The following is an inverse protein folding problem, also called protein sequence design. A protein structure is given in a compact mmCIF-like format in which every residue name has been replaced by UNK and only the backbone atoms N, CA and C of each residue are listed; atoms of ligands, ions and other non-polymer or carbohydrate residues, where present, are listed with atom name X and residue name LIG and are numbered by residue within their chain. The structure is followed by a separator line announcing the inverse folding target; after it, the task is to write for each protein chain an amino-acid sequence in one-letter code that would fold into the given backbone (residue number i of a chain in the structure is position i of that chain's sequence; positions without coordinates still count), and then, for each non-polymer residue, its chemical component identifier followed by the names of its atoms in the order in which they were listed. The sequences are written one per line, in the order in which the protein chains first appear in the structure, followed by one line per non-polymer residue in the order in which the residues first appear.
data_IF_850163830932
#
_entry.id   IF_850163830932
#
_cell.length_a   1.000
_cell.length_b   1.000
_cell.length_c   1.000
_cell.angle_alpha   90.00
_cell.angle_beta   90.00
_cell.angle_gamma   90.00
#
_symmetry.space_group_name_H-M   'P 1'
#
loop_
_entity.id
_entity.type
_entity.pdbx_description
1 polymer ?
#
# COMPACT_ATOMS: atom_id res chain seq x y z
N UNK A 1 -20.93 -19.09 27.83
CA UNK A 1 -21.15 -18.01 28.34
C UNK A 1 -20.56 -17.06 27.46
N UNK A 2 -20.99 -15.85 26.66
CA UNK A 2 -20.33 -15.02 26.33
C UNK A 2 -19.84 -14.01 27.46
N UNK A 3 -18.04 -13.69 28.02
CA UNK A 3 -18.17 -12.82 28.75
C UNK A 3 -18.62 -11.47 28.47
N UNK A 4 -19.53 -11.23 29.39
CA UNK A 4 -20.16 -9.83 29.45
C UNK A 4 -19.33 -8.54 29.82
N UNK A 5 -18.09 -8.84 29.76
CA UNK A 5 -17.23 -7.63 30.59
C UNK A 5 -15.96 -7.17 29.32
N UNK A 6 -16.63 -6.75 28.26
CA UNK A 6 -15.57 -5.94 27.44
C UNK A 6 -16.64 -4.81 26.70
N UNK A 7 -18.26 -4.49 27.20
CA UNK A 7 -18.44 -3.54 26.55
C UNK A 7 -18.28 -2.77 27.78
N UNK A 8 -16.88 -1.67 27.67
CA UNK A 8 -16.64 -0.19 28.15
C UNK A 8 -14.56 -0.10 28.31
N UNK A 9 -14.31 -1.14 28.19
CA UNK A 9 -12.64 -0.90 27.92
C UNK A 9 -11.98 -0.20 26.55
N UNK A 10 -11.58 0.15 26.39
CA UNK A 10 -10.57 1.19 25.55
C UNK A 10 -9.77 0.60 25.62
N UNK A 11 -9.05 -0.07 24.19
CA UNK A 11 -7.45 -0.79 23.74
C UNK A 11 -6.56 0.11 24.00
N UNK A 12 -5.66 -0.73 24.85
CA UNK A 12 -4.18 0.30 24.58
C UNK A 12 -3.34 -0.67 23.64
N UNK A 13 -3.03 0.34 22.76
CA UNK A 13 -2.10 0.08 21.21
C UNK A 13 -0.80 0.21 21.08
N UNK A 14 -0.15 -0.90 20.30
CA UNK A 14 1.10 -0.31 20.45
C UNK A 14 1.16 0.06 18.68
N UNK A 15 2.19 0.77 18.17
CA UNK A 15 2.24 0.71 16.83
C UNK A 15 3.73 0.70 16.52
N UNK A 16 4.42 -0.47 16.26
CA UNK A 16 5.95 -0.89 16.15
C UNK A 16 6.02 -0.38 14.83
N UNK A 17 7.54 -0.28 14.27
CA UNK A 17 8.01 0.44 13.03
C UNK A 17 9.62 0.43 13.68
N UNK A 18 10.34 0.39 12.05
CA UNK A 18 11.46 0.65 11.86
C UNK A 18 12.22 1.96 12.20
N UNK A 19 12.70 1.96 13.20
CA UNK A 19 13.48 3.30 13.56
C UNK A 19 14.53 3.16 12.76
N UNK A 20 14.80 4.51 11.82
CA UNK A 20 15.55 4.69 10.90
C UNK A 20 15.84 3.97 9.71
N UNK A 21 15.07 3.28 8.88
CA UNK A 21 15.10 2.50 7.92
C UNK A 21 15.74 3.19 6.28
N UNK A 22 17.05 2.45 6.47
CA UNK A 22 17.67 2.67 4.97
C UNK A 22 16.81 2.47 4.01
N UNK A 23 15.66 1.82 4.23
CA UNK A 23 14.58 1.47 2.94
C UNK A 23 14.16 2.39 2.38
N UNK A 24 12.79 2.26 2.90
CA UNK A 24 11.74 3.56 2.66
C UNK A 24 11.35 4.06 4.37
N UNK A 25 10.41 5.25 3.47
CA UNK A 25 9.84 5.91 5.13
C UNK A 25 8.68 5.25 5.36
N UNK A 26 7.49 4.60 3.99
CA UNK A 26 6.73 3.79 4.21
C UNK A 26 5.76 3.33 5.67
N UNK A 27 6.87 2.31 6.04
CA UNK A 27 5.79 1.96 7.41
C UNK A 27 5.83 3.26 8.70
N UNK A 28 7.78 3.77 9.04
CA UNK A 28 7.54 5.14 9.35
C UNK A 28 6.39 5.86 9.82
N UNK A 29 6.02 6.22 8.37
CA UNK A 29 4.58 7.35 7.84
C UNK A 29 3.42 6.59 8.78
N UNK A 30 3.34 5.53 8.30
CA UNK A 30 2.11 5.05 8.32
C UNK A 30 2.15 4.51 9.75
N UNK A 31 3.37 4.21 10.36
CA UNK A 31 2.86 3.82 12.46
C UNK A 31 3.03 5.00 12.53
N UNK A 32 3.27 6.63 12.42
CA UNK A 32 3.04 7.89 12.61
C UNK A 32 1.53 8.45 12.76
N UNK A 33 0.84 8.15 11.26
CA UNK A 33 -0.05 8.59 11.09
C UNK A 33 -1.45 8.08 11.58
N UNK A 34 -1.01 6.33 11.54
CA UNK A 34 -2.11 5.53 12.45
C UNK A 34 -2.16 6.10 14.24
N UNK A 35 -0.74 6.29 14.42
CA UNK A 35 -1.08 6.57 15.91
C UNK A 35 -1.88 7.82 16.36
N UNK A 36 -1.39 8.57 15.74
CA UNK A 36 -2.32 10.22 15.70
C UNK A 36 -3.68 9.79 15.84
N UNK A 37 -4.22 9.42 14.73
CA UNK A 37 -5.42 9.25 14.24
C UNK A 37 -6.20 8.40 15.37
N UNK A 38 -5.66 6.98 15.65
CA UNK A 38 -6.14 6.05 16.92
C UNK A 38 -6.13 6.97 18.18
N UNK A 39 -4.99 7.89 18.41
CA UNK A 39 -5.00 8.55 20.03
C UNK A 39 -6.11 9.44 19.59
N UNK A 40 -6.61 10.27 18.85
CA UNK A 40 -7.94 10.82 18.85
C UNK A 40 -9.43 10.04 18.42
N UNK A 41 -9.35 8.94 17.98
CA UNK A 41 -10.55 8.22 17.55
C UNK A 41 -11.26 7.49 18.74
N UNK A 42 -11.14 8.04 19.46
CA UNK A 42 -11.72 7.45 20.99
C UNK A 42 -12.18 5.82 21.60
N UNK A 43 -11.50 5.57 20.62
CA UNK A 43 -11.48 3.69 20.90
C UNK A 43 -10.14 2.79 21.21
N UNK A 44 -8.84 3.84 21.62
CA UNK A 44 -7.89 3.90 22.25
C UNK A 44 -7.92 4.40 23.66
N UNK A 45 -7.62 4.01 24.91
CA UNK A 45 -6.93 4.56 26.03
C UNK A 45 -5.52 5.35 26.06
N UNK A 46 -5.00 4.32 25.37
CA UNK A 46 -3.11 4.47 25.34
C UNK A 46 -2.66 4.19 23.85
N UNK A 47 -1.86 5.23 23.37
CA UNK A 47 -1.38 4.33 22.68
C UNK A 47 0.31 5.16 22.17
N UNK A 48 0.91 4.50 21.76
CA UNK A 48 1.91 3.99 22.19
C UNK A 48 2.97 3.64 20.62
N UNK A 49 3.58 4.89 20.60
CA UNK A 49 4.56 4.57 18.91
C UNK A 49 6.09 3.86 19.50
N UNK A 50 6.26 2.75 18.83
CA UNK A 50 7.69 1.95 19.29
C UNK A 50 8.16 1.80 18.43
N UNK A 51 9.73 2.42 18.58
CA UNK A 51 10.50 2.23 17.50
C UNK A 51 11.82 1.38 17.95
N UNK A 52 11.45 0.76 16.72
CA UNK A 52 12.96 -0.35 16.62
C UNK A 52 14.29 -0.38 16.02
N UNK A 53 15.17 -0.08 16.70
CA UNK A 53 16.05 0.05 16.01
C UNK A 53 16.70 -1.14 14.83
N UNK A 54 16.56 -0.80 13.62
CA UNK A 54 17.08 -1.56 12.46
C UNK A 54 18.82 -1.95 12.78
N UNK A 55 18.88 -3.55 12.45
CA UNK A 55 20.43 -4.18 12.80
C UNK A 55 21.32 -3.24 12.77
N UNK A 56 22.29 -3.57 13.41
CA UNK A 56 23.49 -2.27 12.69
C UNK A 56 23.13 -0.87 12.30
N UNK A 57 21.85 -0.12 12.65
CA UNK A 57 22.12 1.23 12.81
C UNK A 57 22.50 1.53 14.60
N UNK A 58 23.51 3.06 14.43
CA UNK A 58 23.78 3.00 15.89
C UNK A 58 22.17 3.40 16.76
N UNK A 59 22.15 2.83 18.00
CA UNK A 59 21.12 3.32 19.02
C UNK A 59 20.84 4.63 19.09
N UNK A 60 20.48 5.39 18.57
CA UNK A 60 19.50 7.02 18.91
C UNK A 60 18.23 6.27 19.88
N UNK A 61 18.51 7.20 21.12
CA UNK A 61 17.29 7.33 21.56
C UNK A 61 16.29 8.27 21.05
N UNK A 62 15.29 7.66 20.56
CA UNK A 62 14.32 8.63 19.91
C UNK A 62 14.17 9.97 20.77
N UNK A 63 14.29 11.56 20.44
CA UNK A 63 13.61 12.46 20.97
C UNK A 63 12.17 11.93 20.16
N UNK A 64 11.85 12.59 21.54
CA UNK A 64 10.41 12.68 20.85
C UNK A 64 10.36 13.90 19.78
N UNK A 65 9.05 13.18 18.82
CA UNK A 65 9.30 14.16 17.40
C UNK A 65 8.20 14.83 17.69
N UNK A 66 7.73 15.59 17.32
CA UNK A 66 6.18 16.46 16.86
C UNK A 66 5.99 15.89 15.46
N UNK A 67 5.44 15.59 15.38
CA UNK A 67 4.36 15.48 14.16
C UNK A 67 3.10 15.66 14.29
N UNK A 68 2.01 16.00 13.05
CA UNK A 68 0.89 16.28 12.55
C UNK A 68 0.44 15.47 11.54
N UNK A 69 -0.70 14.71 11.49
CA UNK A 69 -1.43 14.03 10.39
C UNK A 69 -2.78 14.86 10.16
N UNK A 70 -2.86 14.41 9.17
CA UNK A 70 -4.13 14.86 8.15
C UNK A 70 -4.81 13.74 8.38
N UNK A 71 -6.09 13.53 8.65
CA UNK A 71 -6.88 12.30 8.82
C UNK A 71 -7.59 12.19 7.27
N UNK A 72 -8.61 11.12 7.11
CA UNK A 72 -9.26 11.40 5.94
C UNK A 72 -10.32 12.43 5.72
N UNK A 73 -10.88 12.76 6.61
CA UNK A 73 -11.99 13.71 6.75
C UNK A 73 -11.41 15.08 6.97
N UNK A 74 -10.24 15.36 6.44
CA UNK A 74 -9.38 16.56 6.36
C UNK A 74 -8.51 17.18 7.81
N UNK A 75 -9.43 16.44 9.18
CA UNK A 75 -9.16 16.91 10.02
C UNK A 75 -7.04 16.80 10.17
N UNK A 76 -6.43 17.75 10.78
CA UNK A 76 -4.89 17.82 10.75
C UNK A 76 -4.98 17.78 12.77
N UNK A 77 -4.50 16.15 13.26
CA UNK A 77 -4.14 16.06 14.28
C UNK A 77 -2.83 16.29 15.17
N UNK A 78 -2.60 16.31 16.32
CA UNK A 78 -1.03 16.74 16.48
C UNK A 78 -0.69 15.17 17.51
N UNK A 79 0.50 14.78 17.19
CA UNK A 79 0.72 13.97 17.83
C UNK A 79 1.12 14.19 19.78
N UNK A 80 0.48 14.94 20.56
CA UNK A 80 0.63 15.71 21.32
C UNK A 80 0.59 14.24 22.81
N UNK A 81 -0.85 13.24 22.05
CA UNK A 81 -1.04 11.96 22.97
C UNK A 81 -0.55 10.79 22.20
N UNK A 82 0.75 10.69 21.95
CA UNK A 82 1.18 9.83 21.21
C UNK A 82 2.35 9.49 22.62
N UNK A 83 2.38 8.21 22.71
CA UNK A 83 3.99 7.76 23.65
C UNK A 83 4.59 7.50 22.87
N UNK A 84 5.48 8.30 22.40
CA UNK A 84 6.98 7.97 21.90
C UNK A 84 7.96 7.21 22.67
N UNK A 85 8.09 5.66 22.27
CA UNK A 85 9.39 5.07 23.29
C UNK A 85 10.16 4.05 22.10
N UNK A 86 11.37 3.55 22.52
CA UNK A 86 11.84 2.55 22.13
C UNK A 86 12.25 1.59 23.40
N UNK A 87 11.39 1.49 24.62
CA UNK A 87 11.32 0.06 25.60
C UNK A 87 9.67 -0.33 25.14
N UNK A 88 10.30 -2.22 24.84
CA UNK A 88 9.97 -2.75 24.64
C UNK A 88 8.68 -3.23 25.25
N UNK A 89 8.99 -2.93 26.91
CA UNK A 89 8.54 -3.58 27.88
C UNK A 89 6.51 -3.11 27.98
N UNK A 90 6.70 -1.73 26.76
CA UNK A 90 5.36 -1.36 27.06
C UNK A 90 4.44 -2.22 26.75
N UNK A 91 4.98 -3.06 25.74
CA UNK A 91 4.22 -3.87 24.90
C UNK A 91 3.25 -5.12 25.59
N UNK A 92 3.65 -5.41 26.82
CA UNK A 92 3.20 -6.40 27.70
C UNK A 92 1.65 -5.69 27.77
N UNK A 93 1.63 -4.54 28.21
CA UNK A 93 0.09 -3.97 28.53
C UNK A 93 -0.84 -3.59 27.68
N UNK A 94 -0.29 -3.93 26.08
CA UNK A 94 -0.81 -3.49 24.60
C UNK A 94 -2.00 -4.47 24.26
N UNK A 95 -2.98 -4.32 24.26
CA UNK A 95 -4.36 -5.51 23.89
C UNK A 95 -3.99 -5.52 22.62
N UNK A 96 -3.76 -4.22 21.62
CA UNK A 96 -3.23 -4.52 20.03
C UNK A 96 -1.94 -4.23 19.93
N UNK A 97 -1.22 -4.59 18.87
CA UNK A 97 0.08 -4.57 18.51
C UNK A 97 0.51 -4.43 16.84
N UNK A 98 0.48 -3.33 16.25
CA UNK A 98 0.53 -2.83 15.05
C UNK A 98 2.03 -3.04 14.39
N UNK A 99 2.23 -4.27 13.83
CA UNK A 99 3.58 -4.13 12.79
C UNK A 99 3.20 -3.35 11.81
N UNK A 100 4.05 -2.43 11.76
CA UNK A 100 4.09 -1.79 10.61
C UNK A 100 5.96 -1.39 10.07
N UNK A 101 6.28 -2.59 9.62
CA UNK A 101 7.65 -2.84 9.55
C UNK A 101 8.19 -3.32 8.08
N UNK A 102 9.34 -3.14 7.46
CA UNK A 102 10.23 -3.43 6.32
C UNK A 102 9.89 -4.73 6.37
N UNK A 103 9.12 -5.60 5.19
CA UNK A 103 8.96 -7.04 4.97
C UNK A 103 9.96 -7.80 4.92
N UNK A 104 11.58 -7.35 4.52
CA UNK A 104 12.74 -7.93 4.89
C UNK A 104 13.29 -8.13 6.26
N UNK A 105 13.08 -7.04 7.22
CA UNK A 105 13.11 -7.05 8.94
C UNK A 105 12.30 -7.50 9.58
N UNK A 106 10.48 -8.10 9.21
CA UNK A 106 9.73 -8.83 9.75
C UNK A 106 9.98 -9.91 10.78
N UNK A 107 10.58 -10.81 10.14
CA UNK A 107 11.20 -11.97 11.05
C UNK A 107 12.14 -11.21 11.88
N UNK A 108 12.71 -10.22 11.88
CA UNK A 108 13.62 -9.92 13.16
C UNK A 108 13.14 -9.09 14.53
N UNK A 109 12.14 -8.22 13.60
CA UNK A 109 11.12 -7.25 14.56
C UNK A 109 10.34 -8.39 15.30
N UNK A 110 9.33 -9.02 14.73
CA UNK A 110 8.14 -10.44 14.85
C UNK A 110 9.42 -11.17 16.30
N UNK A 111 10.13 -11.45 16.16
CA UNK A 111 11.14 -12.59 17.60
C UNK A 111 11.81 -11.57 18.39
N UNK A 112 11.84 -10.19 18.43
CA UNK A 112 11.80 -9.30 19.18
C UNK A 112 10.81 -8.54 19.84
N UNK A 113 9.57 -9.19 19.51
CA UNK A 113 8.45 -7.97 19.46
C UNK A 113 7.83 -9.78 20.42
N UNK A 114 8.09 -10.77 19.81
CA UNK A 114 7.41 -12.12 20.66
C UNK A 114 8.17 -12.10 22.40
N UNK A 115 9.56 -11.61 22.04
CA UNK A 115 10.35 -11.93 23.42
C UNK A 115 10.32 -11.26 24.45
N UNK A 116 10.09 -10.09 24.03
CA UNK A 116 9.26 -8.84 24.55
C UNK A 116 7.89 -9.41 25.36
N UNK A 117 6.59 -10.01 25.00
CA UNK A 117 5.46 -10.45 24.96
C UNK A 117 5.72 -11.77 25.93
N UNK A 118 7.12 -12.34 26.27
CA UNK A 118 7.19 -13.29 27.24
C UNK A 118 7.12 -13.02 28.43
N UNK A 119 6.74 -14.08 29.62
CA UNK A 119 6.31 -13.90 30.81
C UNK A 119 5.40 -12.53 30.94
N UNK A 120 4.65 -12.91 30.19
CA UNK A 120 2.79 -12.44 30.67
C UNK A 120 1.90 -13.45 31.40
N UNK A 121 2.14 -13.37 32.49
CA UNK A 121 1.24 -14.97 33.08
C UNK A 121 0.01 -14.49 33.41
N UNK A 122 -0.41 -13.46 32.86
CA UNK A 122 -2.09 -13.29 32.53
C UNK A 122 -2.39 -14.12 31.41
N UNK A 123 -3.24 -15.49 31.73
CA UNK A 123 -3.65 -16.50 30.97
C UNK A 123 -4.72 -15.29 30.08
N UNK A 124 -5.43 -14.75 30.86
CA UNK A 124 -6.67 -13.54 30.26
C UNK A 124 -6.03 -12.81 29.27
N UNK A 125 -4.93 -11.94 29.17
CA UNK A 125 -4.42 -11.00 28.25
C UNK A 125 -4.13 -11.52 26.84
N UNK A 126 -5.49 -11.44 26.05
CA UNK A 126 -4.61 -11.93 24.85
C UNK A 126 -3.98 -10.78 23.61
N UNK A 127 -2.69 -10.79 23.52
CA UNK A 127 -2.13 -9.58 22.51
C UNK A 127 -2.66 -10.05 21.33
N UNK A 128 -3.51 -8.78 20.92
CA UNK A 128 -3.67 -9.67 18.96
C UNK A 128 -2.32 -8.76 18.73
N UNK A 129 -1.94 -9.23 17.62
CA UNK A 129 -1.08 -8.78 16.64
C UNK A 129 -1.60 -8.54 15.35
N UNK A 130 -1.28 -7.04 14.47
CA UNK A 130 -1.99 -6.69 13.20
C UNK A 130 -1.04 -6.32 12.64
N UNK A 131 -0.63 -7.29 11.49
CA UNK A 131 0.53 -7.14 10.64
C UNK A 131 0.12 -6.13 9.49
N UNK A 132 0.69 -4.87 9.15
CA UNK A 132 0.32 -4.61 8.40
C UNK A 132 1.31 -4.37 7.04
N UNK A 133 1.00 -5.19 6.16
CA UNK A 133 1.58 -5.32 4.69
C UNK A 133 0.87 -5.20 3.11
N UNK A 134 1.50 -4.58 2.54
CA UNK A 134 1.03 -3.94 0.80
C UNK A 134 1.63 -4.51 -0.15
N UNK A 135 3.31 -4.57 0.01
CA UNK A 135 3.91 -5.33 -0.53
C UNK A 135 3.65 -6.55 -1.68
N UNK A 136 3.83 -6.83 -2.78
CA UNK A 136 3.76 -7.94 -3.40
C UNK A 136 4.33 -9.86 -2.37
N UNK A 137 5.61 -9.35 -2.19
CA UNK A 137 6.85 -10.03 -1.31
C UNK A 137 5.92 -10.25 -0.32
N UNK A 138 6.37 -11.27 -0.07
CA UNK A 138 5.58 -12.81 1.52
C UNK A 138 6.61 -12.81 2.19
N UNK A 139 6.54 -12.69 3.57
CA UNK A 139 7.52 -14.09 4.30
C UNK A 139 6.32 -14.51 5.20
N UNK A 140 6.49 -15.80 5.28
CA UNK A 140 5.45 -16.75 5.15
C UNK A 140 5.86 -17.35 6.84
N UNK A 141 5.13 -17.69 7.53
CA UNK A 141 5.14 -18.59 8.47
C UNK A 141 5.46 -17.63 9.54
N UNK A 142 6.09 -16.57 9.53
CA UNK A 142 6.76 -15.36 10.96
C UNK A 142 5.68 -15.58 12.29
N UNK A 143 4.13 -15.72 11.56
CA UNK A 143 2.88 -15.82 12.59
C UNK A 143 3.22 -17.07 13.33
N UNK A 144 3.23 -18.02 12.81
CA UNK A 144 3.42 -19.65 13.58
C UNK A 144 5.30 -19.54 14.12
N UNK A 145 5.72 -19.28 13.63
CA UNK A 145 7.09 -19.06 14.58
C UNK A 145 7.12 -18.21 15.40
N UNK A 146 7.16 -16.78 15.99
CA UNK A 146 6.86 -15.65 16.72
C UNK A 146 5.73 -15.69 17.67
N UNK A 147 4.62 -15.49 16.94
CA UNK A 147 3.40 -15.61 18.07
C UNK A 147 2.37 -17.06 17.55
N UNK A 148 2.65 -17.97 17.96
CA UNK A 148 2.21 -19.89 17.85
C UNK A 148 0.77 -19.57 18.56
N UNK A 149 1.08 -18.84 19.75
CA UNK A 149 -0.07 -18.65 21.14
C UNK A 149 -1.61 -17.40 21.12
N UNK A 150 -0.74 -16.93 19.64
CA UNK A 150 -1.51 -15.30 19.60
C UNK A 150 -2.52 -15.60 18.35
N UNK A 151 -3.43 -14.52 18.56
CA UNK A 151 -4.14 -14.37 17.15
C UNK A 151 -3.29 -13.23 16.60
N UNK A 152 -3.12 -13.37 15.29
CA UNK A 152 -2.28 -12.52 14.22
C UNK A 152 -3.22 -12.35 13.19
N UNK A 153 -3.69 -11.01 12.79
CA UNK A 153 -4.21 -10.88 11.74
C UNK A 153 -3.19 -9.79 10.29
N UNK A 154 -3.81 -9.93 9.25
CA UNK A 154 -2.61 -10.06 7.85
C UNK A 154 -3.63 -9.51 7.54
N UNK A 155 -3.27 -7.81 7.03
CA UNK A 155 -3.98 -6.88 6.63
C UNK A 155 -2.68 -5.56 5.80
N UNK A 156 -3.09 -4.50 5.62
CA UNK A 156 -2.21 -3.77 5.06
C UNK A 156 -3.27 -2.14 4.35
N UNK A 157 -2.30 -1.00 4.60
CA UNK A 157 -3.02 0.15 4.25
C UNK A 157 -2.98 0.67 2.40
N UNK A 158 -4.03 0.56 1.93
CA UNK A 158 -3.89 0.80 0.31
C UNK A 158 -4.14 2.26 -0.33
N UNK A 159 -2.77 2.88 0.59
CA UNK A 159 -2.12 4.38 0.56
C UNK A 159 -1.21 4.19 0.93
N UNK A 160 -0.11 5.24 0.39
CA UNK A 160 1.30 5.74 1.05
C UNK A 160 0.94 6.56 1.93
N UNK A 161 1.67 7.41 2.96
CA UNK A 161 1.38 8.45 3.81
C UNK A 161 2.48 9.23 3.70
N UNK A 162 2.44 10.33 2.77
CA UNK A 162 3.62 11.16 2.21
C UNK A 162 3.54 12.49 3.17
N UNK A 163 4.67 13.12 3.41
CA UNK A 163 4.58 14.83 3.80
C UNK A 163 3.69 15.65 3.08
N UNK A 164 2.87 16.26 2.85
CA UNK A 164 2.53 17.69 2.59
C UNK A 164 3.72 18.50 2.47
N UNK A 165 3.36 19.91 1.73
CA UNK A 165 4.14 21.00 1.71
C UNK A 165 4.42 21.74 3.11
N UNK A 166 3.41 21.41 3.83
CA UNK A 166 3.40 21.78 5.44
C UNK A 166 3.98 21.11 6.54
N UNK A 167 4.61 19.84 5.73
CA UNK A 167 4.94 19.01 6.54
C UNK A 167 4.39 17.73 7.33
N UNK A 168 2.72 18.20 7.26
CA UNK A 168 1.82 17.50 7.55
C UNK A 168 1.40 15.82 7.17
N UNK A 169 1.72 14.99 7.42
CA UNK A 169 1.44 13.65 7.12
C UNK A 169 -0.06 13.16 6.46
N UNK A 170 -0.10 12.83 5.31
CA UNK A 170 -0.92 13.21 4.69
C UNK A 170 -1.07 11.91 3.98
N UNK A 171 -2.29 10.63 3.60
CA UNK A 171 -2.69 9.90 2.80
C UNK A 171 -2.47 10.43 1.25
N UNK A 172 -1.61 9.72 0.72
CA UNK A 172 -1.17 10.11 -0.67
C UNK A 172 -2.88 9.89 -1.69
N UNK A 173 -3.52 8.68 -1.33
CA UNK A 173 -5.05 8.68 -1.89
C UNK A 173 -6.04 8.02 -1.01
N UNK A 174 -7.23 8.23 -1.38
CA UNK A 174 -8.50 7.38 -0.84
C UNK A 174 -8.45 6.21 -0.58
N UNK A 175 -7.39 5.50 -0.54
CA UNK A 175 -7.17 4.00 -0.40
C UNK A 175 -7.90 4.00 1.28
N UNK A 176 -8.13 2.80 1.52
CA UNK A 176 -8.57 2.12 2.76
C UNK A 176 -8.13 1.15 3.09
N UNK A 177 -7.95 0.46 4.34
CA UNK A 177 -7.40 -0.68 5.08
C UNK A 177 -7.85 -1.77 4.63
N UNK A 178 -7.34 -2.64 4.22
CA UNK A 178 -7.78 -3.96 4.38
C UNK A 178 -7.16 -4.89 5.64
N UNK A 179 -7.87 -6.04 6.21
CA UNK A 179 -8.10 -7.12 6.72
C UNK A 179 -8.38 -8.49 6.51
N UNK A 180 -7.88 -9.19 6.68
CA UNK A 180 -7.92 -10.76 6.46
C UNK A 180 -9.53 -10.97 7.38
N UNK A 181 -10.42 -11.98 6.29
CA UNK A 181 -11.49 -12.49 6.86
C UNK A 181 -11.39 -13.64 8.21
N UNK A 182 -11.83 -12.24 9.38
CA UNK A 182 -11.90 -13.23 10.65
C UNK A 182 -13.12 -14.64 10.71
N UNK A 183 -11.51 -15.74 11.26
CA UNK A 183 -12.82 -16.95 11.41
C UNK A 183 -13.05 -16.52 12.38
N UNK A 184 -14.03 -17.85 13.18
CA UNK A 184 -14.72 -17.65 14.35
C UNK A 184 -13.80 -17.59 15.62
N UNK A 185 -12.14 -19.11 15.37
CA UNK A 185 -11.47 -18.42 15.88
C UNK A 185 -10.44 -17.19 16.49
N UNK A 186 -11.01 -16.16 15.42
CA UNK A 186 -10.29 -14.49 15.31
C UNK A 186 -11.63 -13.82 16.05
N UNK A 187 -12.65 -14.15 16.46
CA UNK A 187 -13.43 -13.11 16.86
C UNK A 187 -13.31 -12.38 17.97
N UNK A 188 -12.42 -12.60 18.79
CA UNK A 188 -12.25 -11.52 20.20
C UNK A 188 -11.25 -10.46 19.45
N UNK A 189 -10.92 -10.33 18.21
CA UNK A 189 -10.09 -9.19 17.36
C UNK A 189 -10.87 -8.27 16.53
N UNK A 190 -12.02 -8.95 16.61
CA UNK A 190 -13.22 -7.87 15.90
C UNK A 190 -13.01 -6.64 16.21
N UNK A 191 -12.54 -5.71 17.70
CA UNK A 191 -12.86 -4.79 17.66
C UNK A 191 -11.26 -3.87 17.49
N UNK A 192 -10.68 -4.77 16.25
CA UNK A 192 -9.54 -4.25 15.91
C UNK A 192 -10.07 -3.40 14.36
N UNK A 193 -11.31 -3.62 13.58
CA UNK A 193 -12.03 -3.05 13.13
C UNK A 193 -12.56 -1.72 13.74
N UNK A 194 -12.90 -1.95 14.67
CA UNK A 194 -13.61 -0.67 15.04
C UNK A 194 -12.43 0.71 15.90
N UNK A 195 -11.40 0.37 15.60
CA UNK A 195 -10.15 1.21 16.09
C UNK A 195 -9.98 1.54 14.81
N UNK A 196 -9.82 0.89 13.47
CA UNK A 196 -9.42 1.27 12.39
C UNK A 196 -10.70 2.41 11.57
N UNK A 197 -12.22 1.90 11.73
CA UNK A 197 -13.07 3.20 11.59
C UNK A 197 -13.07 4.49 12.56
N UNK A 198 -12.75 4.30 14.33
CA UNK A 198 -12.51 5.30 14.97
C UNK A 198 -11.76 6.11 14.17
N UNK A 199 -10.47 5.90 12.91
CA UNK A 199 -9.06 6.86 12.69
C UNK A 199 -10.13 7.41 11.25
N UNK A 200 -11.04 7.19 11.19
CA UNK A 200 -12.28 7.69 9.76
C UNK A 200 -11.56 7.29 8.65
N UNK A 201 -11.15 5.64 8.87
CA UNK A 201 -10.57 5.22 7.97
C UNK A 201 -11.68 4.02 7.51
N UNK A 202 -11.58 3.82 6.05
CA UNK A 202 -12.70 2.40 5.40
C UNK A 202 -11.80 1.53 6.11
N UNK A 203 -12.77 0.35 6.47
CA UNK A 203 -12.15 -1.35 6.28
C UNK A 203 -12.40 -2.28 5.55
N UNK A 204 -11.87 -2.80 5.00
CA UNK A 204 -12.39 -3.77 4.21
C UNK A 204 -11.71 -5.15 4.61
N UNK A 205 -12.51 -6.04 5.01
CA UNK A 205 -12.44 -7.78 5.43
C UNK A 205 -12.62 -8.38 4.47
N UNK A 206 -11.33 -8.92 3.76
CA UNK A 206 -11.34 -9.99 2.75
C UNK A 206 -10.47 -11.31 2.95
N UNK A 207 -11.21 -12.13 2.48
CA UNK A 207 -10.67 -13.65 2.11
C UNK A 207 -9.87 -13.73 1.28
N UNK A 208 -9.67 -13.28 0.22
CA UNK A 208 -8.57 -13.20 -0.63
C UNK A 208 -7.66 -11.63 -0.21
N UNK A 209 -6.84 -12.14 0.32
CA UNK A 209 -5.58 -10.39 0.56
C UNK A 209 -4.78 -10.53 -0.87
N UNK A 210 -4.60 -11.81 -1.06
CA UNK A 210 -3.28 -11.78 -2.02
C UNK A 210 -3.79 -11.09 -3.63
N UNK A 211 -5.19 -11.08 -3.95
CA UNK A 211 -6.06 -10.32 -4.99
C UNK A 211 -5.92 -8.89 -4.56
N UNK A 212 -5.64 -8.29 -3.46
CA UNK A 212 -5.91 -7.08 -3.02
C UNK A 212 -4.27 -6.75 -3.70
N UNK A 213 -2.87 -7.63 -2.65
CA UNK A 213 -1.87 -7.06 -2.95
C UNK A 213 -1.33 -7.25 -4.96
N UNK A 214 -1.69 -7.83 -5.56
CA UNK A 214 -1.77 -8.10 -6.56
C UNK A 214 -2.30 -6.45 -7.60
N UNK A 215 -3.43 -6.06 -7.21
CA UNK A 215 -4.13 -4.94 -7.14
C UNK A 215 -3.28 -3.36 -6.89
N UNK A 216 -2.76 -3.70 -5.65
CA UNK A 216 -2.07 -2.91 -5.17
C UNK A 216 -0.26 -2.42 -5.86
N UNK A 217 0.35 -3.88 -6.51
CA UNK A 217 1.58 -3.61 -7.04
C UNK A 217 0.85 -2.82 -8.35
N UNK A 218 -0.15 -3.63 -8.89
CA UNK A 218 -0.30 -2.75 -10.05
C UNK A 218 -0.97 -1.45 -9.74
N UNK A 219 -1.59 -0.88 -9.28
CA UNK A 219 -1.71 0.67 -9.11
C UNK A 219 -0.47 1.49 -8.69
N UNK A 220 0.25 1.26 -7.75
CA UNK A 220 1.64 1.63 -7.22
C UNK A 220 2.79 1.59 -8.53
N UNK A 221 2.09 1.12 -9.13
CA UNK A 221 3.28 0.87 -10.59
C UNK A 221 3.79 2.02 -11.06
N UNK A 222 2.55 2.90 -11.68
CA UNK A 222 2.66 4.35 -11.48
C UNK A 222 3.81 5.30 -10.96
N UNK A 223 3.94 4.70 -9.38
CA UNK A 223 5.04 5.80 -8.41
C UNK A 223 5.99 5.63 -9.36
N UNK A 224 6.87 4.24 -9.60
CA UNK A 224 8.20 4.05 -10.57
C UNK A 224 8.61 5.32 -11.55
N UNK A 225 7.10 5.58 -11.97
CA UNK A 225 7.28 6.65 -13.71
C UNK A 225 7.49 7.50 -12.60
N UNK A 226 6.81 7.74 -11.35
CA UNK A 226 6.64 9.20 -11.17
C UNK A 226 7.94 9.82 -10.72
N UNK A 227 8.49 8.66 -10.10
CA UNK A 227 9.67 8.12 -9.40
C UNK A 227 11.19 8.41 -9.92
N UNK A 228 11.13 8.32 -11.33
CA UNK A 228 12.21 8.38 -12.52
C UNK A 228 12.50 9.44 -13.59
N UNK A 229 10.53 10.47 -13.19
CA UNK A 229 10.59 11.80 -14.10
C UNK A 229 10.26 12.68 -13.54
N UNK A 230 10.34 12.32 -12.18
CA UNK A 230 9.92 13.52 -10.82
C UNK A 230 8.58 14.50 -11.20
N UNK A 231 7.65 13.55 -11.75
CA UNK A 231 6.66 14.29 -11.91
C UNK A 231 5.47 13.67 -10.89
N UNK A 232 4.44 14.40 -9.77
CA UNK A 232 3.58 14.02 -9.15
C UNK A 232 2.55 13.42 -10.24
N UNK A 233 1.80 12.59 -9.67
CA UNK A 233 0.85 12.09 -9.95
C UNK A 233 -0.13 12.60 -11.00
N UNK A 234 -0.55 13.52 -10.90
CA UNK A 234 -1.43 14.13 -11.48
C UNK A 234 -0.97 14.58 -13.29
N UNK A 235 0.25 15.13 -13.13
CA UNK A 235 0.93 15.60 -13.68
C UNK A 235 1.88 13.77 -15.05
N UNK A 236 2.16 12.62 -14.19
CA UNK A 236 2.22 12.19 -14.84
C UNK A 236 1.12 11.09 -15.06
N UNK A 237 0.31 11.54 -14.83
CA UNK A 237 -1.56 10.47 -15.39
C UNK A 237 -1.42 11.66 -16.59
N UNK A 238 -1.72 12.96 -16.50
CA UNK A 238 -2.13 13.78 -17.88
C UNK A 238 -0.45 13.51 -19.00
N UNK A 239 0.39 13.15 -18.35
CA UNK A 239 1.39 12.71 -19.73
C UNK A 239 1.10 11.64 -20.13
N UNK A 240 0.67 11.47 -21.83
CA UNK A 240 0.92 10.19 -22.82
C UNK A 240 1.73 9.05 -22.50
N UNK A 241 2.76 9.59 -22.10
CA UNK A 241 3.77 8.47 -22.35
C UNK A 241 3.73 7.71 -21.34
N UNK A 242 4.09 8.95 -20.17
CA UNK A 242 3.60 8.08 -18.75
C UNK A 242 2.43 7.37 -18.62
N UNK A 243 1.59 7.23 -19.27
CA UNK A 243 0.36 6.47 -18.92
C UNK A 243 0.56 5.40 -20.08
N UNK A 244 1.24 5.63 -21.22
CA UNK A 244 1.56 4.36 -21.75
C UNK A 244 2.69 3.65 -21.17
N UNK A 245 3.60 4.15 -20.36
CA UNK A 245 4.76 2.88 -19.69
C UNK A 245 3.23 2.28 -18.61
N UNK A 246 2.65 2.81 -17.50
CA UNK A 246 1.73 2.22 -16.76
C UNK A 246 1.04 1.37 -17.51
N UNK A 247 0.34 1.90 -18.62
CA UNK A 247 -0.22 0.74 -19.32
C UNK A 247 0.16 -0.51 -19.47
N UNK A 248 1.34 -0.43 -19.96
CA UNK A 248 2.26 -1.86 -20.18
C UNK A 248 2.78 -2.59 -19.21
N UNK A 249 3.37 -1.70 -18.04
CA UNK A 249 3.09 -2.59 -16.81
C UNK A 249 2.36 -3.15 -15.97
N UNK A 250 0.64 -2.56 -16.44
CA UNK A 250 -0.28 -3.15 -15.77
C UNK A 250 -0.49 -4.37 -16.50
N UNK A 251 -0.69 -4.37 -18.47
CA UNK A 251 -0.54 -5.47 -18.89
C UNK A 251 0.55 -6.59 -18.80
N UNK A 252 1.33 -6.29 -18.55
CA UNK A 252 2.71 -7.44 -18.23
C UNK A 252 1.95 -8.09 -16.86
N UNK A 253 1.49 -7.27 -15.92
CA UNK A 253 1.79 -7.77 -14.71
C UNK A 253 -0.16 -8.88 -14.57
N UNK A 254 -0.46 -8.33 -15.34
CA UNK A 254 -2.31 -8.96 -15.76
C UNK A 254 -1.47 -10.01 -16.71
N UNK A 255 -0.92 -10.54 -17.55
CA UNK A 255 -0.74 -11.79 -18.27
C UNK A 255 0.16 -12.33 -17.65
N UNK A 256 0.63 -12.27 -16.78
CA UNK A 256 1.45 -13.25 -15.59
C UNK A 256 0.53 -13.36 -14.70
N UNK A 257 -0.87 -12.73 -14.22
CA UNK A 257 -1.83 -13.30 -13.18
C UNK A 257 -3.02 -14.12 -14.49
N UNK A 258 -2.97 -13.97 -15.40
CA UNK A 258 -3.61 -14.37 -15.92
C UNK A 258 -3.22 -16.01 -16.36
N UNK A 259 -1.83 -16.26 -16.55
CA UNK A 259 -1.22 -17.45 -16.25
C UNK A 259 -1.23 -18.49 -15.43
N UNK A 260 -0.96 -17.42 -14.44
CA UNK A 260 -0.89 -18.28 -12.79
C UNK A 260 -2.70 -19.10 -12.32
N UNK A 261 -3.66 -18.12 -13.19
CA UNK A 261 -4.92 -18.37 -12.66
C UNK A 261 -5.91 -19.31 -13.69
N UNK A 262 -5.16 -19.60 -14.73
CA UNK A 262 -5.70 -20.31 -15.48
C UNK A 262 -6.57 -21.31 -15.61
N UNK A 263 -6.69 -21.79 -14.07
CA UNK A 263 -7.42 -23.38 -13.70
C UNK A 263 -8.15 -22.87 -12.28
N UNK A 264 -8.14 -21.38 -11.25
CA UNK A 264 -8.33 -21.49 -10.41
C UNK A 264 -9.42 -20.23 -10.82
N UNK A 265 -10.71 -20.14 -10.35
CA UNK A 265 -11.83 -18.76 -10.08
C UNK A 265 -10.90 -17.89 -9.56
N UNK A 266 -10.19 -17.32 -10.08
CA UNK A 266 -9.39 -15.93 -9.49
C UNK A 266 -9.77 -14.72 -10.27
N UNK A 267 -10.15 -14.07 -9.38
CA UNK A 267 -10.60 -12.30 -9.57
C UNK A 267 -9.11 -11.25 -9.06
N UNK A 268 -9.31 -10.70 -9.55
CA UNK A 268 -8.33 -9.57 -9.00
C UNK A 268 -9.37 -8.58 -8.21
N UNK A 269 -8.92 -7.68 -7.15
CA UNK A 269 -9.69 -6.80 -5.89
C UNK A 269 -9.44 -5.82 -5.50
N UNK A 270 -9.41 -5.20 -6.53
CA UNK A 270 -8.81 -3.54 -6.12
C UNK A 270 -10.01 -2.50 -5.64
N UNK A 271 -10.85 -2.93 -5.09
CA UNK A 271 -12.50 -2.21 -4.23
C UNK A 271 -11.56 -1.55 -2.75
N UNK A 272 -10.55 -1.58 -2.80
CA UNK A 272 -9.28 -0.75 -1.33
C UNK A 272 -8.84 0.38 -1.89
N UNK A 273 -8.65 0.54 -3.31
CA UNK A 273 -8.09 1.84 -4.00
C UNK A 273 -8.90 2.23 -4.84
N UNK A 274 -10.23 2.09 -5.74
CA UNK A 274 -10.95 2.71 -6.36
C UNK A 274 -12.02 1.54 -7.25
N UNK A 275 -12.93 2.16 -7.70
CA UNK A 275 -14.49 1.54 -8.25
C UNK A 275 -14.08 0.98 -9.37
N UNK A 276 -12.75 1.78 -10.29
CA UNK A 276 -12.50 1.19 -11.40
C UNK A 276 -12.37 -0.17 -11.74
N UNK A 277 -12.10 -1.06 -12.11
CA UNK A 277 -11.64 -2.40 -12.45
C UNK A 277 -10.33 -2.48 -13.42
N UNK A 278 -9.04 -2.91 -12.85
CA UNK A 278 -8.17 -2.59 -13.78
C UNK A 278 -7.98 -2.90 -14.86
N UNK A 279 -8.75 -3.84 -15.72
CA UNK A 279 -9.11 -4.11 -16.94
C UNK A 279 -9.30 -2.88 -18.03
N UNK A 280 -10.63 -2.16 -16.70
CA UNK A 280 -10.66 -0.69 -17.56
C UNK A 280 -10.16 0.55 -17.04
N UNK A 281 -9.07 0.68 -16.33
CA UNK A 281 -7.95 1.46 -15.88
C UNK A 281 -7.26 1.00 -17.71
N UNK A 282 -6.74 -0.19 -17.33
CA UNK A 282 -5.78 -0.60 -18.90
C UNK A 282 -6.29 -0.16 -20.25
N UNK A 283 -7.44 -0.21 -20.44
CA UNK A 283 -8.37 0.00 -21.94
C UNK A 283 -8.21 2.24 -21.85
N UNK A 284 -8.50 2.54 -20.57
CA UNK A 284 -8.62 4.06 -20.70
C UNK A 284 -6.86 4.68 -20.74
N UNK A 285 -5.95 4.21 -20.14
CA UNK A 285 -4.93 4.76 -20.10
C UNK A 285 -4.10 5.40 -21.53
N UNK A 286 -4.06 4.46 -22.68
CA UNK A 286 -3.84 4.69 -23.84
C UNK A 286 -4.43 5.60 -24.13
N UNK A 287 -5.87 6.24 -24.13
CA UNK A 287 -6.84 7.22 -24.33
C UNK A 287 -5.83 8.20 -24.87
N UNK A 288 -6.02 9.11 -26.05
CA UNK A 288 -5.77 10.43 -26.69
C UNK A 288 -5.83 11.34 -25.33
N UNK A 289 -5.41 11.94 -25.22
CA UNK A 289 -4.68 13.64 -23.89
C UNK A 289 -6.37 13.99 -23.58
N UNK A 290 -6.86 14.34 -24.84
CA UNK A 290 -8.20 14.76 -24.98
C UNK A 290 -9.29 14.37 -24.14
N UNK A 291 -9.52 13.10 -24.28
CA UNK A 291 -10.47 12.09 -23.56
C UNK A 291 -9.93 11.75 -22.49
N UNK A 292 -8.78 11.45 -22.51
CA UNK A 292 -8.37 11.02 -20.97
C UNK A 292 -8.36 12.78 -20.03
N UNK A 293 -8.28 13.39 -20.38
CA UNK A 293 -8.61 14.65 -19.39
C UNK A 293 -9.81 14.96 -18.95
N UNK A 294 -10.76 14.29 -19.70
CA UNK A 294 -12.16 14.32 -18.89
C UNK A 294 -12.23 12.91 -18.28
N UNK A 295 -12.00 11.91 -18.31
CA UNK A 295 -12.02 10.23 -18.17
C UNK A 295 -11.07 11.06 -16.05
N UNK A 296 -10.21 11.80 -16.25
CA UNK A 296 -9.55 11.83 -15.11
C UNK A 296 -10.15 13.03 -13.98
N UNK A 297 -11.52 13.68 -14.89
CA UNK A 297 -12.32 14.38 -13.84
C UNK A 297 -13.37 13.65 -13.41
N UNK A 298 -13.47 12.25 -14.25
CA UNK A 298 -15.29 11.53 -13.80
C UNK A 298 -14.69 10.26 -12.71
N UNK A 299 -13.47 9.77 -12.97
CA UNK A 299 -12.73 9.01 -12.17
C UNK A 299 -11.58 8.95 -11.62
N UNK A 300 -11.54 8.48 -10.23
CA UNK A 300 -9.98 7.59 -9.50
C UNK A 300 -10.04 6.66 -9.62
N UNK A 301 -7.89 6.93 -10.03
CA UNK A 301 -7.61 5.30 -10.73
C UNK A 301 -7.11 5.47 -9.36
N UNK A 302 -7.05 5.75 -8.03
CA UNK A 302 -6.35 4.79 -6.94
C UNK A 302 -5.05 5.37 -6.60
N UNK A 303 -4.64 6.37 -7.15
CA UNK A 303 -3.54 6.63 -6.49
C UNK A 303 -2.74 7.77 -6.52
N UNK A 304 -3.86 9.22 -6.14
CA UNK A 304 -3.93 10.23 -5.33
C UNK A 304 -3.84 11.13 -6.57
N UNK A 305 -3.02 12.26 -5.76
CA UNK A 305 -2.42 13.82 -6.47
C UNK A 305 -1.33 14.11 -6.13
N UNK A 306 -0.74 13.33 -4.90
CA UNK A 306 0.61 14.36 -4.41
C UNK A 306 2.11 13.80 -5.12
N UNK A 307 3.23 14.16 -4.99
CA UNK A 307 4.28 13.33 -5.34
C UNK A 307 4.29 11.52 -4.42
N UNK A 308 4.90 10.67 -5.09
CA UNK A 308 5.09 9.65 -4.50
C UNK A 308 6.11 9.49 -3.57
N UNK A 309 5.81 8.42 -2.46
CA UNK A 309 6.69 8.45 -1.38
C UNK A 309 8.33 7.57 -1.68
N UNK A 310 8.19 6.73 -2.85
CA UNK A 310 9.31 6.37 -3.70
C UNK A 310 10.00 7.83 -4.28
N UNK A 311 9.54 8.54 -4.75
CA UNK A 311 9.89 9.25 -5.30
C UNK A 311 10.98 10.51 -3.92
N UNK A 312 10.58 10.73 -2.95
CA UNK A 312 10.91 11.15 -1.61
C UNK A 312 12.17 10.47 -1.21
N UNK A 313 12.13 9.04 -1.01
CA UNK A 313 12.78 8.26 -0.75
C UNK A 313 14.18 8.32 -1.37
N UNK A 314 14.11 8.39 -2.79
CA UNK A 314 15.22 8.09 -3.62
C UNK A 314 15.60 10.12 -3.24
N UNK A 315 14.92 10.92 -3.85
CA UNK A 315 15.55 12.64 -3.06
C UNK A 315 16.28 12.33 -1.52
N UNK A 316 15.57 11.45 -0.50
CA UNK A 316 16.94 11.26 1.06
C UNK A 316 17.78 9.90 0.27
N UNK A 317 18.38 9.85 -0.64
CA UNK A 317 19.13 8.68 -0.82
C UNK A 317 18.41 7.40 -0.16
N UNK A 318 17.75 6.88 0.00
CA UNK A 318 17.80 5.33 0.57
C UNK A 318 17.06 4.55 -0.80
N UNK A 319 17.08 3.15 -0.68
CA UNK A 319 17.36 2.29 -1.63
C UNK A 319 15.89 2.02 -2.05
N UNK A 320 14.72 2.27 -1.91
CA UNK A 320 13.29 1.71 -2.33
C UNK A 320 13.19 0.21 -1.96
N UNK A 321 11.78 0.12 -1.79
CA UNK A 321 11.43 -1.38 -1.84
C UNK A 321 11.38 -1.83 -3.10
N UNK A 322 11.78 -1.09 -4.46
CA UNK A 322 11.29 -1.54 -5.40
C UNK A 322 12.13 -2.57 -6.35
N UNK A 323 13.22 -2.52 -5.47
CA UNK A 323 14.44 -3.67 -5.39
C UNK A 323 14.04 -5.00 -5.47
N UNK A 324 12.69 -5.31 -4.35
CA UNK A 324 12.03 -6.73 -3.93
C UNK A 324 10.58 -6.94 -4.36
N UNK A 325 10.00 -5.46 -4.60
CA UNK A 325 8.56 -5.59 -5.15
C UNK A 325 8.14 -6.47 -6.02
N UNK A 326 8.47 -6.59 -7.04
CA UNK A 326 8.47 -7.11 -8.28
C UNK A 326 8.73 -8.58 -8.38
N UNK A 327 9.57 -9.26 -7.48
CA UNK A 327 10.34 -10.12 -7.48
C UNK A 327 9.68 -11.48 -7.53
N UNK A 328 7.98 -11.41 -7.07
CA UNK A 328 7.08 -12.31 -7.35
C UNK A 328 6.66 -12.99 -8.33
N UNK A 329 6.02 -11.31 -9.25
CA UNK A 329 5.51 -11.01 -10.70
C UNK A 329 6.98 -11.42 -11.56
N UNK A 330 8.18 -11.50 -11.19
CA UNK A 330 9.17 -12.11 -12.55
C UNK A 330 9.53 -12.85 -12.54
N UNK A 331 9.49 -13.76 -11.23
CA UNK A 331 9.81 -15.14 -11.33
C UNK A 331 8.70 -15.97 -11.25
N UNK A 332 7.73 -16.10 -11.43
CA UNK A 332 6.36 -16.17 -12.02
C UNK A 332 6.28 -15.99 -13.71
N UNK A 333 6.54 -14.72 -14.17
CA UNK A 333 6.97 -14.70 -15.22
C UNK A 333 7.73 -15.69 -16.24
N UNK A 334 8.60 -15.92 -15.48
CA UNK A 334 9.89 -17.12 -15.59
C UNK A 334 9.47 -18.16 -15.64
N UNK A 335 8.87 -18.64 -14.51
CA UNK A 335 7.83 -20.24 -14.51
C UNK A 335 7.06 -20.31 -15.35
N UNK A 336 6.08 -19.56 -15.79
CA UNK A 336 5.47 -19.25 -16.55
C UNK A 336 5.55 -19.44 -18.46
N UNK A 337 6.23 -19.01 -18.14
CA UNK A 337 7.19 -18.36 -19.82
C UNK A 337 6.19 -17.21 -20.44
N UNK A 338 5.69 -16.69 -19.44
CA UNK A 338 5.63 -15.19 -20.03
C UNK A 338 6.54 -14.05 -20.05
N UNK A 339 6.39 -13.27 -21.32
CA UNK A 339 7.27 -11.89 -21.27
C UNK A 339 7.22 -11.05 -20.86
N UNK A 340 7.65 -10.27 -20.24
CA UNK A 340 8.16 -8.87 -19.62
C UNK A 340 8.91 -8.21 -20.12
N UNK A 341 9.03 -7.24 -20.29
CA UNK A 341 10.13 -6.03 -20.68
C UNK A 341 9.81 -5.16 -19.74
N UNK A 342 9.07 -4.40 -20.06
CA UNK A 342 8.72 -2.83 -19.17
C UNK A 342 8.93 -2.85 -17.73
N UNK A 343 8.28 -3.89 -16.90
CA UNK A 343 8.37 -3.61 -15.68
C UNK A 343 9.93 -3.75 -15.22
N UNK A 344 10.93 -4.88 -15.42
CA UNK A 344 11.97 -5.06 -15.39
C UNK A 344 13.40 -3.97 -15.29
N UNK A 345 12.92 -3.63 -16.95
CA UNK A 345 13.33 -2.27 -17.06
C UNK A 345 13.53 -0.89 -16.21
N UNK A 346 12.29 -0.41 -15.61
CA UNK A 346 11.55 0.52 -14.64
C UNK A 346 12.45 0.43 -13.71
N UNK A 347 12.04 -1.02 -12.80
CA UNK A 347 12.52 -1.29 -11.21
C UNK A 347 14.36 -1.20 -11.36
N UNK A 348 14.61 -1.97 -12.46
CA UNK A 348 15.77 -1.30 -12.72
C UNK A 348 17.01 0.15 -12.65
N UNK A 349 16.14 0.81 -13.21
CA UNK A 349 16.35 2.05 -13.52
C UNK A 349 16.41 3.11 -12.21
N UNK A 350 15.05 2.70 -11.32
CA UNK A 350 14.47 2.92 -10.16
C UNK A 350 16.02 2.45 -9.04
N UNK A 351 16.41 1.36 -9.12
CA UNK A 351 17.62 0.41 -8.21
C UNK A 351 18.74 1.51 -8.63
N UNK A 352 19.07 1.66 -9.90
CA UNK A 352 20.26 2.30 -10.71
C UNK A 352 20.06 3.91 -10.28
N UNK A 353 19.44 4.52 -9.87
CA UNK A 353 18.89 5.65 -9.32
C UNK A 353 19.42 5.75 -7.39
N UNK A 354 18.85 5.21 -7.03
CA UNK A 354 18.44 4.61 -5.60
C UNK A 354 20.08 4.60 -5.01
N UNK A 355 21.02 3.79 -5.80
CA UNK A 355 22.51 3.44 -5.92
C UNK A 355 23.28 4.68 -6.17
N UNK A 356 22.36 5.44 -7.04
CA UNK A 356 23.47 6.93 -7.36
C UNK A 356 23.48 7.69 -5.90
N UNK A 357 22.46 7.75 -5.39
CA UNK A 357 21.89 8.84 -4.00
C UNK A 357 22.21 10.07 -4.35
N UNK A 358 21.33 10.58 -5.99
CA UNK A 358 21.34 11.43 -6.16
C UNK A 358 19.80 12.43 -6.50
N UNK A 359 19.29 11.51 -5.99
CA UNK A 359 17.57 11.90 -5.82
C UNK A 359 16.61 11.42 -7.23
N UNK A 360 16.03 11.59 -8.12
CA UNK A 360 15.32 11.23 -9.02
C UNK A 360 16.11 12.21 -10.07
N UNK A 361 16.28 10.98 -11.07
CA UNK A 361 16.70 10.97 -12.12
C UNK A 361 16.08 12.13 -13.70
N UNK A 362 15.34 12.54 -12.86
CA UNK A 362 14.27 13.47 -13.49
C UNK A 362 14.15 13.77 -15.19
N UNK A 363 14.23 12.69 -15.46
CA UNK A 363 14.07 12.07 -17.07
C UNK A 363 12.60 12.34 -17.58
N UNK A 364 13.16 13.28 -19.15
CA UNK A 364 11.81 13.79 -19.34
C UNK A 364 10.84 12.07 -19.69
N UNK A 365 9.70 12.55 -20.02
CA UNK A 365 8.47 11.21 -20.16
C UNK A 365 9.27 10.80 -21.69
N UNK A 366 9.87 11.58 -22.45
CA UNK A 366 10.18 11.58 -24.03
C UNK A 366 11.54 10.42 -23.95
N UNK A 367 12.02 10.56 -23.42
CA UNK A 367 13.65 9.58 -22.77
C UNK A 367 13.32 8.74 -22.42
N UNK A 368 12.43 8.92 -21.01
CA UNK A 368 12.24 7.14 -20.45
C UNK A 368 11.63 6.60 -21.10
N UNK A 369 10.50 6.91 -21.73
CA UNK A 369 9.62 6.52 -23.02
C UNK A 369 10.46 5.45 -24.51
N UNK A 370 11.41 6.30 -24.73
CA UNK A 370 11.99 5.81 -25.27
C UNK A 370 13.20 4.77 -25.16
N UNK A 371 13.67 4.76 -23.79
CA UNK A 371 14.60 3.97 -23.30
C UNK A 371 14.27 2.41 -22.97
N UNK A 372 12.72 2.68 -22.65
CA UNK A 372 12.13 1.58 -22.54
C UNK A 372 11.45 0.70 -23.57
N UNK A 373 11.02 1.56 -24.46
CA UNK A 373 10.07 1.08 -25.85
C UNK A 373 9.17 0.06 -24.81
N UNK A 374 7.90 0.64 -24.56
CA UNK A 374 7.04 -0.26 -23.94
C UNK A 374 5.89 -0.94 -25.14
N UNK A 375 5.22 -2.10 -25.06
CA UNK A 375 4.83 -3.05 -25.97
C UNK A 375 3.89 -2.32 -26.75
N UNK A 376 3.24 -2.75 -27.92
CA UNK A 376 2.10 -2.58 -28.44
C UNK A 376 1.10 -3.24 -28.11
N UNK A 377 1.15 -4.18 -27.13
CA UNK A 377 -0.20 -5.22 -26.76
C UNK A 377 -1.34 -4.20 -25.79
N UNK A 378 -0.18 -3.83 -24.91
CA UNK A 378 -1.02 -2.80 -24.56
C UNK A 378 -2.32 -2.00 -24.51
N UNK A 379 -1.95 -1.49 -25.95
CA UNK A 379 -2.88 -0.26 -26.57
C UNK A 379 -4.23 -1.06 -27.30
N UNK A 380 -3.79 -2.08 -27.28
CA UNK A 380 -4.67 -3.28 -27.62
C UNK A 380 -6.01 -3.32 -27.01
N UNK A 381 -5.77 -3.09 -25.85
CA UNK A 381 -7.10 -3.44 -24.92
C UNK A 381 -7.80 -2.10 -25.10
N UNK A 382 -7.22 -0.88 -25.08
CA UNK A 382 -7.91 0.38 -25.67
C UNK A 382 -8.62 0.62 -26.81
N UNK A 383 -8.10 0.04 -27.79
CA UNK A 383 -8.60 0.05 -29.19
C UNK A 383 -9.56 -0.50 -29.35
N UNK A 384 -9.93 -1.96 -28.65
CA UNK A 384 -11.00 -2.61 -28.57
C UNK A 384 -12.31 -1.98 -27.48
N UNK A 385 -11.88 -1.03 -26.65
CA UNK A 385 -12.82 -0.36 -25.77
C UNK A 385 -13.32 0.66 -26.24
N UNK A 386 -12.53 1.33 -27.29
CA UNK A 386 -12.77 2.60 -28.23
C UNK A 386 -13.94 1.91 -29.34
N UNK A 387 -13.56 1.03 -30.30
CA UNK A 387 -14.43 0.44 -31.20
C UNK A 387 -15.60 -0.03 -30.77
N UNK A 388 -15.85 -0.58 -29.52
CA UNK A 388 -16.89 -1.30 -28.30
C UNK A 388 -18.26 0.10 -28.29
N UNK A 389 -17.53 0.90 -27.90
CA UNK A 389 -17.92 2.63 -27.45
C UNK A 389 -18.39 3.01 -28.79
N UNK A 390 -18.10 2.95 -29.70
CA UNK A 390 -18.27 3.68 -31.11
C UNK A 390 -19.56 3.13 -31.33
N UNK A 391 -18.97 2.06 -31.55
CA UNK A 391 -20.31 0.45 -32.39
C UNK A 391 -21.52 0.80 -31.25
N UNK A 392 -21.82 1.19 -30.19
CA UNK A 392 -23.00 1.21 -29.22
C UNK A 392 -23.48 2.65 -29.31
N UNK A 393 -22.39 3.49 -29.70
CA UNK A 393 -22.58 4.91 -29.53
C UNK A 393 -23.75 4.76 -31.19
N UNK A 394 -23.30 4.45 -32.67
CA UNK A 394 -23.75 4.51 -33.75
C UNK A 394 -24.80 3.52 -33.57
N UNK A 395 -24.56 2.69 -33.01
CA UNK A 395 -26.15 1.86 -32.98
C UNK A 395 -27.23 2.00 -32.20
N UNK A 396 -26.94 2.84 -31.32
CA UNK A 396 -28.03 3.59 -30.26
C UNK A 396 -28.40 4.67 -31.25
N UNK A 397 -27.47 5.49 -31.76
CA UNK A 397 -28.22 6.54 -32.55
C UNK A 397 -29.33 5.86 -33.78
N UNK A 398 -28.71 5.52 -34.24
CA UNK A 398 -29.32 4.66 -35.14
C UNK A 398 -30.75 4.14 -34.80
N UNK A 399 -30.77 3.32 -33.74
CA UNK A 399 -32.12 2.75 -33.11
C UNK A 399 -32.97 3.88 -33.06
N UNK A 400 -32.44 4.93 -32.40
CA UNK A 400 -32.96 6.64 -31.76
C UNK A 400 -34.02 7.02 -33.48
N UNK A 401 -32.85 6.98 -34.40
CA UNK A 401 -33.21 7.41 -35.50
C UNK A 401 -34.59 6.40 -36.16
N UNK A 402 -34.37 5.64 -36.31
CA UNK A 402 -35.13 4.30 -36.65
C UNK A 402 -36.51 4.40 -35.47
N UNK A 403 -36.66 4.64 -34.73
CA UNK A 403 -37.83 4.86 -33.99
C UNK A 403 -38.54 6.08 -33.56
N UNK A 404 -37.85 6.93 -34.81
CA UNK A 404 -38.48 8.65 -35.03
C UNK A 404 -39.41 8.21 -36.12
#
# INVERSE_FOLDING_TARGET
MPDEDTNGRQARVALVFNDNSSVTKRHVNLAQYLSVCMSQGGWCEKVHLVAIPTPNAPMTTPRPTTFSARRHDGKVLPSTNVNQTSDLSVLKKCDVIFLCVDILQLNHIAGLVAKALEGTKDKKHHHIIVHLETSLKRMEGFDKTHFPTKIVLQGGACFDVVNDDQGVLTPLSNGSVFIERLSKDKESALFVLDIFHSCALEVLSRRNLRAIHWSNAMLTSLYAVCALTNLPVSKALRDRKCRLLFADMLHEILGVLDRVAKDKHWTLDQSVHCVLPIPSILALLPLPNFFFALILRLFDFGVGDGVPLMTTDLAQGLTTEIAYEYEDVMELAMRFNVKIQTLPKIQNLVVEASKAKKGSPALSSSVLYGTIAPSAASRQHSTWFVLKVIVTVVLTAWLIFMLR
#
